data_IF_984968311945
#
_entry.id   IF_984968311945
#
_cell.length_a   1.000
_cell.length_b   1.000
_cell.length_c   1.000
_cell.angle_alpha   90.00
_cell.angle_beta   90.00
_cell.angle_gamma   90.00
#
_symmetry.space_group_name_H-M   'P 1'
#
loop_
_entity.id
_entity.type
_entity.pdbx_description
1 polymer ?
#
# COMPACT_ATOMS: atom_id res chain seq x y z
N UNK A 1 9.41 -11.58 -3.73
CA UNK A 1 9.40 -11.95 -5.02
C UNK A 1 10.76 -12.42 -5.17
N UNK A 2 10.93 -13.70 -5.89
CA UNK A 2 12.46 -14.48 -5.95
C UNK A 2 12.84 -13.94 -7.63
N UNK A 3 13.38 -12.55 -7.32
CA UNK A 3 14.05 -12.11 -8.37
C UNK A 3 15.68 -12.40 -8.20
N UNK A 4 16.07 -13.24 -8.93
CA UNK A 4 17.57 -13.54 -9.28
C UNK A 4 18.50 -12.11 -9.50
N UNK A 5 19.71 -11.63 -8.61
CA UNK A 5 20.96 -11.12 -9.18
C UNK A 5 21.03 -9.86 -9.83
N UNK A 6 20.27 -8.72 -9.78
CA UNK A 6 21.00 -7.71 -10.27
C UNK A 6 21.28 -6.21 -8.98
N UNK A 7 22.46 -5.69 -9.66
CA UNK A 7 23.29 -5.42 -8.72
C UNK A 7 23.07 -4.24 -7.69
N UNK A 8 23.16 -4.45 -6.11
CA UNK A 8 23.13 -3.50 -5.24
C UNK A 8 23.17 -2.04 -5.58
N UNK A 9 22.83 -1.43 -5.62
CA UNK A 9 23.97 -0.28 -6.34
C UNK A 9 23.34 0.63 -5.00
N UNK A 10 24.20 0.73 -3.76
CA UNK A 10 24.68 1.61 -2.64
C UNK A 10 24.72 2.86 -3.17
N UNK A 11 23.92 3.71 -3.53
CA UNK A 11 23.72 4.98 -4.03
C UNK A 11 22.47 5.32 -3.62
N UNK A 12 21.83 5.96 -2.94
CA UNK A 12 20.54 6.17 -2.77
C UNK A 12 20.09 7.68 -3.70
N UNK A 13 19.45 7.55 -4.53
CA UNK A 13 19.01 8.07 -6.06
C UNK A 13 18.61 9.16 -5.72
N UNK A 14 19.05 10.43 -6.70
CA UNK A 14 18.10 11.70 -6.15
C UNK A 14 16.43 11.61 -6.52
N UNK A 15 15.94 10.29 -6.46
CA UNK A 15 14.38 9.99 -7.11
C UNK A 15 13.93 9.76 -5.72
N UNK A 16 14.71 9.00 -5.07
CA UNK A 16 14.06 8.40 -3.45
C UNK A 16 14.26 9.76 -2.40
N UNK A 17 15.20 10.43 -3.15
CA UNK A 17 15.66 11.57 -1.61
C UNK A 17 14.07 12.45 -1.90
N UNK A 18 13.72 12.60 -3.02
CA UNK A 18 12.05 13.10 -3.42
C UNK A 18 11.19 12.73 -3.39
N UNK A 19 11.00 11.69 -2.80
CA UNK A 19 9.33 10.81 -2.69
C UNK A 19 9.80 10.59 -1.37
N UNK A 20 10.94 10.58 -0.30
CA UNK A 20 11.15 10.44 0.98
C UNK A 20 10.36 11.56 1.67
N UNK A 21 10.95 12.75 0.79
CA UNK A 21 10.71 14.22 0.93
C UNK A 21 9.45 14.76 0.73
N UNK A 22 8.56 14.35 -0.07
CA UNK A 22 7.41 14.88 -0.86
C UNK A 22 6.83 13.54 0.15
N UNK A 23 6.60 12.81 0.92
CA UNK A 23 5.56 12.23 1.39
C UNK A 23 6.17 12.88 2.88
N UNK A 24 7.10 13.14 3.63
CA UNK A 24 7.53 13.53 4.86
C UNK A 24 6.29 15.05 4.71
N UNK A 25 6.46 15.69 3.60
CA UNK A 25 5.78 16.90 3.50
C UNK A 25 4.26 16.85 3.00
N UNK A 26 4.00 15.90 2.27
CA UNK A 26 2.19 15.02 3.00
C UNK A 26 1.42 14.96 3.87
N UNK A 27 2.28 14.21 4.92
CA UNK A 27 2.54 14.27 6.58
C UNK A 27 2.07 15.56 7.12
N UNK A 28 1.09 16.36 6.53
CA UNK A 28 0.72 17.58 7.21
C UNK A 28 -0.09 17.12 8.73
N UNK A 29 -0.27 17.85 9.96
CA UNK A 29 -1.15 17.10 10.93
C UNK A 29 -2.50 17.52 10.68
N UNK A 30 -3.72 16.16 10.46
CA UNK A 30 -5.14 16.41 10.03
C UNK A 30 -5.70 16.23 8.93
N UNK A 31 -4.86 16.47 7.78
CA UNK A 31 -5.20 16.40 6.62
C UNK A 31 -5.28 14.99 5.79
N UNK A 32 -5.04 13.90 6.54
CA UNK A 32 -5.26 12.80 5.48
C UNK A 32 -6.84 12.26 6.00
N UNK A 33 -7.87 13.05 6.88
CA UNK A 33 -8.88 12.11 7.02
C UNK A 33 -10.41 13.23 6.20
N UNK A 34 -9.45 14.37 6.01
CA UNK A 34 -10.54 15.82 5.46
C UNK A 34 -11.10 14.76 4.06
N UNK A 35 -10.14 14.58 3.46
CA UNK A 35 -10.46 13.79 1.89
C UNK A 35 -11.60 13.05 2.33
N UNK A 36 -12.06 11.96 3.12
CA UNK A 36 -12.71 10.94 3.18
C UNK A 36 -14.30 11.55 4.24
N UNK A 37 -14.37 12.82 5.02
CA UNK A 37 -14.92 13.37 5.25
C UNK A 37 -15.86 13.98 3.98
N UNK A 38 -15.25 14.57 3.50
CA UNK A 38 -15.74 15.46 2.15
C UNK A 38 -17.17 14.57 1.47
N UNK A 39 -18.34 15.46 1.72
CA UNK A 39 -19.53 15.79 0.94
C UNK A 39 -19.64 14.67 -0.44
N UNK A 40 -18.55 14.84 -1.16
CA UNK A 40 -18.70 14.02 -2.61
C UNK A 40 -18.34 12.63 -2.40
N UNK A 41 -18.07 12.50 -1.38
CA UNK A 41 -17.09 10.99 -0.97
C UNK A 41 -17.77 10.24 0.13
N UNK A 42 -18.75 10.80 1.13
CA UNK A 42 -19.98 10.61 1.08
C UNK A 42 -21.10 10.11 0.34
N UNK A 43 -21.56 10.78 -0.62
CA UNK A 43 -22.64 10.48 -1.95
C UNK A 43 -21.93 9.23 -2.25
N UNK A 44 -20.79 9.06 -2.70
CA UNK A 44 -20.19 8.16 -3.51
C UNK A 44 -20.61 7.00 -2.62
N UNK A 45 -20.40 7.02 -1.23
CA UNK A 45 -20.27 5.85 -0.74
C UNK A 45 -22.03 5.57 -0.78
N UNK A 46 -22.95 6.39 -0.45
CA UNK A 46 -24.48 5.87 -0.29
C UNK A 46 -24.84 5.35 -1.26
N UNK A 47 -24.35 6.38 -2.78
CA UNK A 47 -24.53 5.26 -4.04
C UNK A 47 -24.15 3.96 -4.20
N UNK A 48 -22.69 3.36 -3.55
CA UNK A 48 -22.38 2.00 -3.57
C UNK A 48 -23.67 1.10 -2.63
N UNK A 49 -24.69 1.83 -1.88
CA UNK A 49 -24.51 1.40 -0.22
C UNK A 49 -23.36 0.60 0.57
N UNK A 50 -22.37 1.58 0.74
CA UNK A 50 -21.39 1.38 1.58
C UNK A 50 -21.34 2.44 3.00
N UNK A 51 -21.39 1.59 3.97
CA UNK A 51 -21.85 2.61 5.18
C UNK A 51 -19.95 3.06 5.61
N UNK A 52 -19.85 4.26 6.26
CA UNK A 52 -18.80 4.87 6.65
C UNK A 52 -18.24 4.40 7.80
N UNK A 53 -17.48 3.55 8.04
CA UNK A 53 -16.59 3.81 9.30
C UNK A 53 -15.58 4.56 9.50
N UNK A 54 -15.86 5.49 10.22
CA UNK A 54 -14.38 6.52 10.79
C UNK A 54 -14.31 6.00 12.40
N UNK A 55 -13.23 5.22 12.34
CA UNK A 55 -13.41 4.93 14.03
C UNK A 55 -12.26 6.30 14.71
N UNK A 56 -12.76 5.80 15.66
CA UNK A 56 -11.98 6.54 17.04
C UNK A 56 -10.79 6.93 16.91
N UNK A 57 -10.10 8.24 17.16
CA UNK A 57 -8.44 7.84 17.15
C UNK A 57 -8.31 7.17 18.42
N UNK A 58 -7.36 6.21 17.72
CA UNK A 58 -7.09 5.25 19.12
C UNK A 58 -7.20 3.74 18.37
N UNK A 59 -8.10 3.28 17.69
CA UNK A 59 -8.56 2.13 17.30
C UNK A 59 -7.64 1.86 15.97
N UNK A 60 -6.25 1.28 16.54
CA UNK A 60 -5.23 0.97 15.38
C UNK A 60 -5.98 0.00 14.64
N UNK A 61 -6.36 -1.34 15.03
CA UNK A 61 -6.37 -2.35 14.39
C UNK A 61 -6.98 -2.21 13.02
N UNK A 62 -7.73 -1.50 12.93
CA UNK A 62 -9.01 -0.98 11.14
C UNK A 62 -7.39 -0.89 10.48
N UNK A 63 -6.61 0.44 11.03
CA UNK A 63 -5.72 1.00 10.30
C UNK A 63 -4.13 0.27 10.10
N UNK A 64 -3.78 -0.78 10.59
CA UNK A 64 -2.72 -1.77 10.91
C UNK A 64 -2.43 -2.17 9.67
N UNK A 65 -3.27 -3.09 9.19
CA UNK A 65 -2.93 -3.79 7.82
C UNK A 65 -2.73 -3.08 6.60
N UNK A 66 -3.43 -1.98 6.36
CA UNK A 66 -3.04 -1.15 5.75
C UNK A 66 -1.90 -0.23 5.50
N UNK A 67 -1.56 0.52 6.96
CA UNK A 67 -0.15 0.85 7.51
C UNK A 67 0.73 -0.32 6.74
N UNK A 68 0.96 -1.80 7.42
CA UNK A 68 1.85 -2.67 7.16
C UNK A 68 1.83 -2.92 5.53
N UNK A 69 1.20 -2.40 5.13
CA UNK A 69 1.25 -2.32 3.27
C UNK A 69 1.70 -1.55 2.65
N UNK A 70 1.51 0.16 3.47
CA UNK A 70 1.97 0.57 2.78
C UNK A 70 3.52 0.86 3.30
N UNK A 71 3.77 0.33 4.57
CA UNK A 71 5.74 0.09 4.91
C UNK A 71 6.16 -0.72 3.48
N UNK A 72 5.64 -1.60 3.22
CA UNK A 72 6.18 -2.64 2.05
C UNK A 72 6.02 -2.44 1.32
N UNK A 73 5.19 -1.22 0.73
CA UNK A 73 5.38 -0.23 -0.77
C UNK A 73 6.43 0.50 -0.58
N UNK A 74 6.49 1.05 0.34
CA UNK A 74 8.08 2.21 0.96
C UNK A 74 9.06 1.06 0.93
N UNK A 75 9.25 0.27 1.96
CA UNK A 75 10.49 -0.47 1.39
C UNK A 75 11.17 -1.85 0.18
N UNK A 76 10.04 -1.81 -0.57
CA UNK A 76 9.94 -3.05 -1.31
C UNK A 76 10.16 -2.24 -2.76
N UNK A 77 9.01 -1.71 -2.96
CA UNK A 77 8.58 -0.68 -3.97
C UNK A 77 9.60 0.07 -4.84
N UNK A 78 9.17 1.32 -3.87
CA UNK A 78 10.31 2.44 -3.91
C UNK A 78 11.58 2.37 -3.28
N UNK A 79 12.37 1.06 -2.99
CA UNK A 79 13.70 1.12 -2.80
C UNK A 79 14.46 0.91 -3.22
N UNK A 80 13.68 -0.08 -4.49
CA UNK A 80 14.43 -0.92 -5.79
C UNK A 80 14.07 -0.04 -7.23
N UNK A 81 13.26 0.22 -7.66
CA UNK A 81 12.77 0.55 -8.86
C UNK A 81 12.65 2.12 -8.86
N UNK A 82 13.86 3.27 -10.38
CA UNK A 82 12.94 4.22 -10.78
C UNK A 82 12.16 4.15 -12.16
N UNK A 83 11.74 5.01 -11.77
CA UNK A 83 10.18 5.56 -13.09
C UNK A 83 10.69 6.55 -13.69
N UNK A 84 10.31 6.52 -15.07
CA UNK A 84 10.34 7.19 -16.20
C UNK A 84 9.45 8.30 -16.59
N UNK A 85 8.27 7.94 -15.84
CA UNK A 85 6.96 8.18 -16.43
C UNK A 85 5.88 7.84 -15.35
N UNK A 86 4.54 8.76 -15.13
CA UNK A 86 3.67 8.55 -14.34
C UNK A 86 3.05 7.10 -14.76
N UNK A 87 2.89 6.84 -16.17
CA UNK A 87 2.13 5.24 -16.58
C UNK A 87 2.79 4.35 -15.98
N UNK A 88 4.65 4.42 -15.97
CA UNK A 88 5.33 3.51 -15.82
C UNK A 88 5.28 3.14 -13.94
N UNK A 89 4.92 4.16 -13.68
CA UNK A 89 4.66 4.02 -12.17
C UNK A 89 3.52 3.26 -11.94
N UNK A 90 2.55 4.06 -12.02
CA UNK A 90 1.32 3.19 -12.17
C UNK A 90 1.07 1.63 -12.77
N UNK A 91 1.59 1.19 -13.40
CA UNK A 91 2.07 0.05 -14.17
C UNK A 91 2.60 -0.66 -13.11
N UNK A 92 3.72 -0.73 -12.54
CA UNK A 92 4.66 -1.07 -11.63
C UNK A 92 4.11 -0.97 -10.25
N UNK A 93 2.96 -0.84 -9.98
CA UNK A 93 2.60 0.02 -8.68
C UNK A 93 1.39 -1.10 -9.22
N UNK A 94 0.64 -1.80 -9.78
CA UNK A 94 -0.53 -2.54 -10.16
C UNK A 94 0.31 -3.88 -10.20
N UNK A 95 1.43 -3.87 -11.10
CA UNK A 95 2.35 -5.47 -10.80
C UNK A 95 2.84 -5.84 -9.40
N UNK A 96 3.09 -4.77 -8.35
CA UNK A 96 3.49 -5.07 -7.05
C UNK A 96 2.30 -5.40 -6.41
N UNK A 97 1.13 -4.42 -6.43
CA UNK A 97 -0.11 -5.22 -5.95
C UNK A 97 -0.45 -6.77 -6.12
N UNK A 98 -0.96 -6.93 -7.62
CA UNK A 98 -0.77 -8.11 -7.96
C UNK A 98 0.06 -9.47 -6.99
N UNK A 99 1.44 -8.86 -7.30
CA UNK A 99 2.44 -10.04 -6.50
C UNK A 99 2.18 -10.10 -4.76
N UNK A 100 2.15 -8.77 -4.58
CA UNK A 100 1.60 -8.54 -3.12
C UNK A 100 -0.08 -9.64 -2.59
N UNK A 101 -0.73 -9.69 -3.13
CA UNK A 101 -1.82 -10.17 -3.04
C UNK A 101 -1.62 -11.97 -3.36
N UNK A 102 -1.23 -12.34 -4.60
CA UNK A 102 -1.31 -13.27 -5.11
C UNK A 102 -0.19 -14.46 -4.97
N UNK A 103 1.14 -14.03 -4.83
CA UNK A 103 2.47 -14.34 -4.36
C UNK A 103 3.32 -14.17 -3.30
N UNK A 104 3.15 -12.97 -2.36
CA UNK A 104 3.77 -12.96 -1.32
C UNK A 104 3.75 -14.12 -0.40
N UNK A 105 4.87 -15.09 -0.37
CA UNK A 105 4.82 -15.48 1.15
C UNK A 105 4.83 -14.30 2.44
N UNK A 106 4.12 -15.23 3.20
CA UNK A 106 3.92 -14.41 4.70
C UNK A 106 3.93 -15.01 5.46
N UNK A 107 5.81 -15.75 6.09
CA UNK A 107 5.86 -16.42 7.44
C UNK A 107 4.39 -16.43 8.00
N UNK A 108 4.20 -15.64 8.71
CA UNK A 108 2.48 -15.50 9.85
C UNK A 108 1.85 -16.29 9.21
N UNK A 109 1.68 -16.66 7.78
CA UNK A 109 0.62 -17.07 7.13
C UNK A 109 0.90 -18.45 6.53
N UNK A 110 1.79 -19.60 7.60
CA UNK A 110 2.30 -20.30 6.99
C UNK A 110 2.94 -20.77 6.05
N UNK A 111 3.62 -19.02 5.07
CA UNK A 111 3.91 -18.93 3.41
C UNK A 111 2.79 -18.48 2.71
N UNK A 112 1.05 -18.44 2.99
CA UNK A 112 0.25 -18.56 2.23
C UNK A 112 0.44 -16.85 1.93
N UNK A 113 0.26 -16.62 0.33
CA UNK A 113 -0.63 -15.42 0.13
C UNK A 113 -1.68 -15.12 0.39
N UNK A 114 -1.84 -13.71 0.74
CA UNK A 114 -3.25 -13.08 1.33
C UNK A 114 -4.85 -13.51 0.45
N UNK A 115 -4.21 -14.13 -0.31
CA UNK A 115 -5.63 -14.74 -1.19
C UNK A 115 -5.84 -15.92 -1.01
N UNK A 116 -4.84 -16.81 -1.04
CA UNK A 116 -4.64 -18.32 -0.38
C UNK A 116 -5.21 -18.45 1.05
N UNK A 117 -4.82 -17.70 1.81
CA UNK A 117 -5.16 -17.01 3.14
C UNK A 117 -6.54 -17.24 3.30
N UNK A 118 -7.26 -16.17 2.82
CA UNK A 118 -8.45 -15.81 2.56
C UNK A 118 -9.29 -16.87 1.82
N UNK A 119 -8.85 -17.99 0.64
CA UNK A 119 -9.84 -18.63 0.63
C UNK A 119 -10.16 -20.36 1.29
N UNK A 120 -8.95 -20.64 2.00
CA UNK A 120 -8.84 -21.76 3.29
C UNK A 120 -9.78 -21.05 4.35
N UNK A 121 -9.62 -19.73 4.88
CA UNK A 121 -10.65 -19.01 5.86
C UNK A 121 -12.30 -19.44 5.25
N UNK A 122 -12.93 -19.34 4.43
CA UNK A 122 -13.42 -19.57 3.64
C UNK A 122 -14.20 -20.84 3.28
N UNK A 123 -13.15 -21.62 3.49
CA UNK A 123 -13.71 -23.12 3.38
C UNK A 123 -13.79 -24.33 4.65
N UNK A 124 -13.11 -22.97 5.56
CA UNK A 124 -13.26 -24.02 6.90
C UNK A 124 -14.62 -23.96 7.36
#
# INVERSE_FOLDING_TARGET
RPRSSRPITTSGSSGQQRIERWFRASKEPGTEQFQYQHVSWQRLLAGAECVQSMSRKGNCLDNAVIESFFGHVKEEFFTHDEFESVEAFITGLDEYIAWFNNERVHTYLEGLSPVQYRAQALAA
#
